data_IF_479479951588
#
_entry.id   IF_479479951588
#
_cell.length_a   1.000
_cell.length_b   1.000
_cell.length_c   1.000
_cell.angle_alpha   90.00
_cell.angle_beta   90.00
_cell.angle_gamma   90.00
#
_symmetry.space_group_name_H-M   'P 1'
#
loop_
_entity.id
_entity.type
_entity.pdbx_description
1 polymer ?
#
# COMPACT_ATOMS: atom_id res chain seq x y z
N UNK A 1 17.44 -0.10 7.92
CA UNK A 1 17.85 0.43 7.10
C UNK A 1 17.15 0.90 5.81
N UNK A 2 16.56 1.83 5.46
CA UNK A 2 15.96 2.30 4.52
C UNK A 2 16.91 2.12 3.17
N UNK A 3 16.52 1.35 2.10
CA UNK A 3 17.14 1.01 0.66
C UNK A 3 17.08 2.33 0.31
N UNK A 4 18.09 2.84 -0.38
CA UNK A 4 17.47 3.68 -1.56
C UNK A 4 16.79 3.37 -2.34
N UNK A 5 16.06 4.33 -2.97
CA UNK A 5 15.01 3.86 -4.21
C UNK A 5 15.88 3.82 -5.25
N UNK A 6 15.40 2.67 -6.03
CA UNK A 6 16.19 2.58 -7.32
C UNK A 6 15.09 2.26 -8.39
N UNK A 7 15.45 3.18 -9.68
CA UNK A 7 14.54 3.19 -10.67
C UNK A 7 15.55 2.48 -12.10
N UNK A 8 14.73 2.28 -12.98
CA UNK A 8 15.07 1.96 -14.23
C UNK A 8 15.72 2.98 -15.17
N UNK A 9 17.07 3.21 -15.26
CA UNK A 9 16.89 4.49 -16.37
C UNK A 9 16.32 4.77 -17.27
N UNK A 10 15.28 5.57 -17.66
CA UNK A 10 14.51 6.03 -18.61
C UNK A 10 13.18 5.62 -18.16
N UNK A 11 12.57 4.79 -16.86
CA UNK A 11 11.50 4.31 -16.73
C UNK A 11 11.97 2.71 -17.27
N UNK A 12 10.65 1.83 -16.94
CA UNK A 12 10.56 0.51 -17.34
C UNK A 12 10.60 -0.14 -18.84
N UNK A 13 11.17 -0.29 -19.73
CA UNK A 13 11.16 -1.02 -21.12
C UNK A 13 9.85 -0.74 -21.73
N UNK A 14 9.01 -0.51 -22.55
CA UNK A 14 8.04 -0.46 -23.05
C UNK A 14 7.82 -1.96 -23.84
N UNK A 15 9.54 -3.23 -23.78
CA UNK A 15 8.91 -4.55 -24.15
C UNK A 15 8.20 -4.99 -23.38
N UNK A 16 8.60 -4.55 -21.76
CA UNK A 16 8.30 -5.27 -20.74
C UNK A 16 6.41 -4.91 -20.24
N UNK A 17 5.73 -6.11 -20.84
CA UNK A 17 3.95 -5.78 -20.77
C UNK A 17 3.56 -6.78 -19.60
N UNK A 18 2.80 -5.90 -19.15
CA UNK A 18 1.79 -7.37 -18.49
C UNK A 18 1.48 -8.39 -19.16
N UNK A 19 0.46 -9.19 -19.14
CA UNK A 19 0.18 -10.56 -19.42
C UNK A 19 -1.15 -9.63 -19.69
N UNK A 20 -2.02 -10.29 -20.51
CA UNK A 20 -3.46 -9.80 -21.45
C UNK A 20 -3.98 -10.66 -20.36
N UNK A 21 -4.10 -12.36 -19.48
CA UNK A 21 -5.14 -12.99 -18.63
C UNK A 21 -4.84 -12.39 -17.21
N UNK A 22 -6.05 -11.86 -16.48
CA UNK A 22 -5.77 -11.62 -15.30
C UNK A 22 -5.45 -12.93 -14.37
N UNK A 23 -6.27 -14.05 -14.69
CA UNK A 23 -6.57 -14.93 -13.62
C UNK A 23 -6.17 -16.17 -13.93
N UNK A 24 -4.69 -16.57 -14.33
CA UNK A 24 -4.35 -17.54 -14.42
C UNK A 24 -4.06 -18.85 -13.39
N UNK A 25 -4.57 -19.92 -13.40
CA UNK A 25 -4.27 -21.39 -12.71
C UNK A 25 -2.59 -20.96 -12.07
N UNK A 26 -2.61 -22.00 -10.91
CA UNK A 26 -1.39 -21.84 -10.90
C UNK A 26 -0.46 -22.93 -11.85
N UNK A 27 -0.85 -23.95 -11.94
CA UNK A 27 -0.70 -24.90 -13.38
C UNK A 27 -0.43 -24.28 -14.58
N UNK A 28 -1.41 -23.29 -15.15
CA UNK A 28 -0.98 -22.49 -16.37
C UNK A 28 -0.04 -21.66 -15.99
N UNK A 29 0.37 -21.10 -15.03
CA UNK A 29 1.31 -19.78 -14.45
C UNK A 29 2.64 -21.31 -14.52
N UNK A 30 3.24 -21.89 -14.12
CA UNK A 30 3.63 -22.88 -14.16
C UNK A 30 4.54 -23.53 -15.36
N UNK A 31 3.48 -23.42 -16.22
CA UNK A 31 3.73 -23.59 -17.66
C UNK A 31 4.05 -22.95 -18.30
N UNK A 32 3.67 -21.03 -18.02
CA UNK A 32 4.00 -20.24 -18.67
C UNK A 32 5.38 -20.03 -18.32
N UNK A 33 5.98 -20.25 -17.42
CA UNK A 33 6.65 -19.02 -16.96
C UNK A 33 8.10 -20.38 -17.09
N UNK A 34 8.19 -21.82 -16.71
CA UNK A 34 9.27 -22.71 -16.76
C UNK A 34 10.28 -22.20 -17.78
N UNK A 35 10.04 -22.00 -19.22
CA UNK A 35 11.40 -21.58 -19.81
C UNK A 35 12.00 -20.41 -19.85
N UNK A 36 11.74 -19.37 -19.17
CA UNK A 36 11.89 -18.68 -18.15
C UNK A 36 12.85 -18.52 -16.94
N UNK A 37 12.54 -19.26 -16.12
CA UNK A 37 13.22 -20.06 -14.96
C UNK A 37 14.27 -20.89 -15.68
N UNK A 38 14.33 -21.70 -16.26
CA UNK A 38 15.22 -22.48 -16.92
C UNK A 38 16.28 -21.23 -17.74
N UNK A 39 15.74 -20.18 -18.04
CA UNK A 39 16.77 -19.14 -18.79
C UNK A 39 17.51 -18.43 -17.28
N UNK A 40 16.98 -18.05 -16.77
CA UNK A 40 17.40 -17.35 -15.49
C UNK A 40 18.54 -18.22 -14.83
N UNK A 41 18.54 -19.55 -14.78
CA UNK A 41 19.30 -20.46 -13.94
C UNK A 41 21.09 -20.64 -14.88
N UNK A 42 20.26 -20.67 -16.26
CA UNK A 42 21.25 -20.92 -17.32
C UNK A 42 22.51 -19.27 -17.62
N UNK A 43 21.73 -18.09 -17.29
CA UNK A 43 22.25 -17.39 -17.85
C UNK A 43 22.93 -16.45 -16.72
N UNK A 44 21.98 -16.62 -15.12
CA UNK A 44 22.77 -15.90 -13.71
C UNK A 44 24.39 -16.25 -13.89
N UNK A 45 25.16 -14.71 -13.58
CA UNK A 45 26.20 -15.07 -12.76
C UNK A 45 26.50 -13.95 -11.57
N UNK A 46 26.43 -14.46 -10.71
CA UNK A 46 26.75 -13.78 -9.36
C UNK A 46 28.01 -12.86 -9.94
N UNK A 47 28.20 -11.54 -9.22
CA UNK A 47 28.71 -10.26 -8.93
C UNK A 47 30.69 -10.95 -8.68
N UNK A 48 30.25 -12.36 -7.46
CA UNK A 48 31.46 -12.65 -7.04
C UNK A 48 32.27 -13.54 -8.48
N UNK A 49 31.44 -14.40 -9.28
CA UNK A 49 31.85 -15.08 -10.25
C UNK A 49 32.08 -13.93 -11.60
N UNK A 50 31.47 -12.59 -11.68
CA UNK A 50 31.62 -12.14 -12.82
C UNK A 50 32.95 -11.41 -12.68
N UNK A 51 33.91 -11.60 -11.12
CA UNK A 51 34.66 -10.63 -10.95
C UNK A 51 34.52 -9.29 -10.60
N UNK A 52 33.04 -8.62 -10.25
CA UNK A 52 32.63 -7.71 -10.34
C UNK A 52 32.73 -7.08 -8.78
N UNK A 53 33.13 -5.72 -8.70
CA UNK A 53 32.80 -5.13 -7.02
C UNK A 53 31.71 -3.82 -7.44
N UNK A 54 30.80 -3.90 -8.64
CA UNK A 54 29.36 -3.08 -8.31
C UNK A 54 28.65 -3.18 -7.81
N UNK A 55 28.26 -2.39 -6.37
CA UNK A 55 27.07 -3.23 -5.87
C UNK A 55 25.92 -3.13 -5.75
N UNK A 56 25.84 -2.69 -7.21
CA UNK A 56 24.69 -2.68 -8.10
C UNK A 56 24.38 -3.90 -8.52
N UNK A 57 25.43 -4.48 -9.22
CA UNK A 57 25.49 -5.62 -10.05
C UNK A 57 24.55 -6.44 -10.41
N UNK A 58 23.97 -7.22 -8.96
CA UNK A 58 23.08 -7.99 -9.45
C UNK A 58 21.63 -7.33 -9.36
N UNK A 59 21.25 -6.17 -9.02
CA UNK A 59 20.21 -5.37 -9.79
C UNK A 59 20.15 -5.20 -11.48
N UNK A 60 21.31 -4.87 -11.89
CA UNK A 60 21.28 -4.51 -13.16
C UNK A 60 21.26 -5.71 -13.56
N UNK A 61 21.95 -7.62 -13.41
CA UNK A 61 22.05 -7.99 -14.04
C UNK A 61 20.30 -8.64 -14.23
N UNK A 62 19.63 -8.53 -12.76
CA UNK A 62 18.31 -9.22 -12.99
C UNK A 62 17.50 -8.21 -14.22
N UNK A 63 17.73 -6.96 -14.09
CA UNK A 63 17.28 -6.07 -15.21
C UNK A 63 17.30 -6.40 -16.53
N UNK A 64 18.74 -6.87 -16.84
CA UNK A 64 19.13 -6.77 -18.18
C UNK A 64 18.64 -8.72 -18.97
N UNK A 65 18.44 -9.23 -17.88
CA UNK A 65 17.72 -10.65 -18.16
C UNK A 65 16.07 -10.27 -18.09
N UNK A 66 15.33 -9.20 -17.52
CA UNK A 66 14.33 -9.20 -17.80
C UNK A 66 13.82 -8.58 -18.84
N UNK A 67 15.14 -7.75 -19.61
CA UNK A 67 14.60 -6.86 -20.58
C UNK A 67 14.91 -8.01 -22.13
N UNK A 68 16.57 -8.60 -21.97
CA UNK A 68 16.68 -9.72 -23.00
C UNK A 68 15.45 -10.64 -23.07
N UNK A 69 14.94 -11.26 -21.97
CA UNK A 69 14.11 -12.31 -22.14
C UNK A 69 12.57 -11.70 -23.25
N UNK A 70 11.83 -10.35 -22.47
CA UNK A 70 10.93 -9.72 -23.24
C UNK A 70 11.08 -9.02 -24.36
N UNK A 71 12.13 -8.70 -24.97
CA UNK A 71 12.65 -8.41 -26.26
C UNK A 71 12.82 -9.07 -26.90
N UNK A 72 12.97 -10.88 -26.59
CA UNK A 72 13.37 -11.69 -27.26
C UNK A 72 12.65 -12.07 -28.87
N UNK A 73 12.89 -12.71 -29.60
CA UNK A 73 12.11 -13.78 -30.58
C UNK A 73 11.20 -14.38 -30.18
N UNK A 74 10.56 -14.89 -30.51
CA UNK A 74 9.83 -15.87 -30.12
C UNK A 74 10.30 -17.29 -30.03
N UNK A 75 10.92 -17.73 -30.97
CA UNK A 75 12.28 -18.98 -31.24
C UNK A 75 12.62 -19.01 -29.99
N UNK A 76 13.14 -17.83 -29.63
CA UNK A 76 14.13 -17.75 -28.26
C UNK A 76 13.24 -18.27 -27.16
N UNK A 77 12.79 -17.83 -26.82
CA UNK A 77 11.81 -17.94 -25.69
C UNK A 77 11.49 -19.58 -25.86
N UNK A 78 10.86 -20.17 -27.13
CA UNK A 78 10.64 -21.54 -27.03
C UNK A 78 11.77 -22.73 -26.98
N UNK A 79 13.12 -22.40 -27.29
CA UNK A 79 14.45 -23.08 -26.96
C UNK A 79 14.58 -23.36 -25.87
N UNK A 80 14.00 -22.38 -24.91
CA UNK A 80 14.06 -22.53 -23.54
C UNK A 80 13.04 -23.53 -22.57
N UNK A 81 11.97 -22.92 -23.32
CA UNK A 81 9.96 -23.80 -23.34
C UNK A 81 9.97 -24.89 -23.69
N UNK A 82 10.60 -25.25 -24.58
CA UNK A 82 10.18 -26.60 -24.78
C UNK A 82 11.80 -28.04 -24.29
N UNK A 83 12.07 -27.31 -23.68
CA UNK A 83 13.15 -28.44 -23.07
C UNK A 83 13.30 -28.48 -21.36
N UNK A 84 12.20 -27.13 -20.48
CA UNK A 84 12.24 -26.85 -19.46
C UNK A 84 11.39 -28.15 -18.72
N UNK A 85 11.40 -28.22 -17.59
CA UNK A 85 10.63 -29.09 -17.04
C UNK A 85 9.91 -28.31 -16.15
N UNK A 86 8.34 -28.77 -16.02
CA UNK A 86 7.40 -27.95 -15.49
C UNK A 86 7.96 -28.02 -13.52
N UNK A 87 8.67 -26.94 -13.23
CA UNK A 87 9.42 -27.14 -11.78
C UNK A 87 10.35 -27.43 -12.05
N UNK A 88 11.48 -26.85 -11.89
CA UNK A 88 12.94 -26.97 -11.76
C UNK A 88 13.45 -28.07 -11.03
N UNK A 89 14.21 -28.84 -11.28
CA UNK A 89 15.09 -30.17 -10.88
C UNK A 89 15.42 -29.29 -9.34
N UNK A 90 14.58 -29.88 -8.07
CA UNK A 90 15.42 -29.41 -6.61
C UNK A 90 14.85 -28.64 -6.38
N UNK A 91 13.48 -28.28 -6.83
CA UNK A 91 12.76 -26.84 -6.15
C UNK A 91 11.37 -27.67 -6.08
N UNK A 92 11.71 -28.89 -5.98
CA UNK A 92 10.52 -29.85 -5.25
C UNK A 92 10.54 -29.65 -3.35
N UNK A 93 9.67 -30.05 -3.00
CA UNK A 93 9.15 -30.11 -1.73
C UNK A 93 8.90 -28.69 -1.05
N UNK A 94 7.90 -28.67 0.83
CA UNK A 94 7.90 -27.40 0.66
C UNK A 94 8.80 -26.42 1.75
N UNK A 95 9.40 -25.45 1.40
CA UNK A 95 10.50 -24.82 1.90
C UNK A 95 9.55 -23.40 3.23
N UNK A 96 10.43 -23.34 4.30
CA UNK A 96 9.31 -22.71 4.86
C UNK A 96 9.43 -21.12 4.06
N UNK A 97 7.73 -20.48 3.18
CA UNK A 97 7.50 -19.54 3.25
C UNK A 97 7.58 -19.63 1.58
N UNK A 98 8.15 -20.64 0.78
CA UNK A 98 6.97 -20.31 -0.32
C UNK A 98 6.04 -21.55 -0.57
N UNK A 99 5.04 -20.35 -0.95
CA UNK A 99 3.59 -20.65 -1.40
C UNK A 99 3.25 -21.84 -2.21
N UNK A 100 4.66 -21.70 -3.35
CA UNK A 100 4.06 -22.14 -4.64
C UNK A 100 5.14 -23.21 -5.08
N UNK A 101 5.09 -24.39 -4.88
CA UNK A 101 5.86 -25.57 -5.84
C UNK A 101 6.41 -25.39 -6.86
N UNK A 102 7.30 -25.46 -7.51
CA UNK A 102 7.61 -25.32 -8.84
C UNK A 102 7.66 -23.62 -9.72
N UNK A 103 7.73 -22.72 -8.53
CA UNK A 103 7.89 -21.44 -9.30
C UNK A 103 9.51 -20.79 -8.45
N UNK A 104 10.68 -21.21 -8.77
CA UNK A 104 11.56 -20.69 -7.57
C UNK A 104 12.62 -20.39 -8.66
N UNK A 105 13.16 -19.60 -8.35
CA UNK A 105 14.60 -18.79 -9.33
C UNK A 105 15.69 -20.21 -8.49
N UNK A 106 17.43 -19.87 -8.95
CA UNK A 106 18.27 -20.25 -8.49
C UNK A 106 18.64 -19.15 -7.24
N UNK A 107 19.20 -20.06 -6.03
CA UNK A 107 19.46 -19.25 -5.00
C UNK A 107 20.28 -18.33 -4.81
N UNK A 108 20.99 -18.13 -6.15
CA UNK A 108 22.04 -17.10 -6.12
C UNK A 108 21.52 -15.89 -7.22
N UNK A 109 20.17 -16.45 -7.67
CA UNK A 109 19.81 -15.01 -8.38
C UNK A 109 19.13 -14.47 -7.34
N UNK A 110 18.46 -14.67 -5.80
CA UNK A 110 17.68 -14.26 -4.69
C UNK A 110 18.64 -13.25 -3.53
N UNK A 111 20.27 -13.71 -4.07
CA UNK A 111 21.30 -13.12 -3.35
C UNK A 111 20.85 -11.54 -3.38
N UNK A 112 20.90 -10.50 -2.53
CA UNK A 112 20.91 -9.50 -2.17
C UNK A 112 19.49 -8.63 -2.48
N UNK A 113 18.63 -9.78 -2.89
CA UNK A 113 16.97 -8.98 -3.28
C UNK A 113 16.26 -7.91 -2.57
N UNK A 114 16.10 -8.27 -1.01
CA UNK A 114 16.63 -7.42 -0.21
C UNK A 114 16.69 -6.00 0.03
N UNK A 115 17.73 -6.24 -0.51
CA UNK A 115 18.99 -5.15 -0.35
C UNK A 115 18.43 -4.08 -1.24
N UNK A 116 17.91 -4.68 -2.08
CA UNK A 116 17.66 -3.50 -4.09
C UNK A 116 16.29 -3.68 -4.09
N UNK A 117 15.67 -4.21 -2.73
CA UNK A 117 14.21 -3.83 -3.26
C UNK A 117 13.31 -2.05 -2.91
N UNK A 118 12.28 -1.97 -3.43
CA UNK A 118 11.82 -0.78 -2.64
C UNK A 118 11.53 -0.81 -1.43
N UNK A 119 11.90 0.15 -0.79
CA UNK A 119 11.69 0.52 0.53
C UNK A 119 9.61 0.85 0.62
N UNK A 120 9.06 -0.30 0.57
CA UNK A 120 7.59 -0.32 0.92
C UNK A 120 7.23 -1.27 2.23
N UNK A 121 6.31 -0.93 3.14
CA UNK A 121 5.67 -2.09 4.06
C UNK A 121 4.47 -1.76 3.48
N UNK A 122 3.89 -3.18 3.06
CA UNK A 122 2.60 -3.03 2.71
C UNK A 122 1.32 -3.03 3.66
N UNK A 123 1.93 -3.17 5.17
CA UNK A 123 1.00 -2.82 6.34
C UNK A 123 0.67 -1.82 6.69
N UNK A 124 1.22 -0.74 6.00
CA UNK A 124 1.15 0.37 6.54
C UNK A 124 0.63 1.41 5.25
N UNK A 125 0.27 2.32 5.19
CA UNK A 125 -0.28 3.37 4.46
C UNK A 125 0.77 3.89 3.54
N UNK A 126 0.63 3.82 2.24
CA UNK A 126 1.57 4.28 1.03
C UNK A 126 1.20 5.61 0.31
N UNK A 127 1.81 6.62 0.20
CA UNK A 127 1.19 7.71 -0.37
C UNK A 127 2.11 7.25 -1.86
N UNK A 128 1.25 7.40 -3.24
CA UNK A 128 1.92 7.04 -4.50
C UNK A 128 2.23 8.90 -4.82
N UNK A 129 1.16 9.80 -4.64
CA UNK A 129 1.16 11.22 -4.92
C UNK A 129 2.93 11.75 -4.68
N UNK A 130 3.75 12.42 -5.07
CA UNK A 130 4.64 13.42 -5.14
C UNK A 130 4.09 14.43 -3.78
N UNK A 131 4.95 14.35 -2.58
CA UNK A 131 4.94 15.11 -1.19
C UNK A 131 6.39 15.65 -0.92
N UNK A 132 6.95 16.13 -1.91
CA UNK A 132 8.04 17.18 -1.90
C UNK A 132 7.89 18.17 -1.51
N UNK A 133 8.53 19.37 -1.40
CA UNK A 133 8.57 20.51 -1.53
C UNK A 133 7.92 21.45 -2.55
N UNK A 134 8.21 20.64 -3.97
CA UNK A 134 7.28 21.35 -5.20
C UNK A 134 5.60 21.24 -5.06
N UNK A 135 5.65 20.27 -4.19
CA UNK A 135 3.87 19.75 -4.22
C UNK A 135 3.29 19.94 -2.34
N UNK A 136 3.97 21.22 -2.55
CA UNK A 136 3.10 21.66 -0.79
C UNK A 136 2.08 21.49 -0.70
N UNK A 137 1.33 21.78 -1.56
CA UNK A 137 -0.25 20.93 -1.76
C UNK A 137 -0.74 19.52 -0.83
N UNK A 138 0.06 18.77 -1.54
CA UNK A 138 -0.20 17.45 -1.63
C UNK A 138 0.80 17.00 -0.18
N UNK A 139 1.60 17.69 0.29
CA UNK A 139 2.65 17.70 1.65
C UNK A 139 1.66 18.10 2.32
N UNK A 140 0.99 19.61 2.57
CA UNK A 140 0.07 19.72 3.56
C UNK A 140 -1.18 18.31 3.42
N UNK A 141 -1.83 18.21 2.79
CA UNK A 141 -2.92 17.11 2.58
C UNK A 141 -2.12 15.85 2.83
N UNK A 142 -1.40 15.60 2.80
CA UNK A 142 -0.62 13.98 3.13
C UNK A 142 -0.24 14.17 4.80
N UNK A 143 0.27 15.42 5.13
CA UNK A 143 0.33 15.54 6.60
C UNK A 143 -0.86 15.02 7.49
N UNK A 144 -2.03 16.00 7.13
CA UNK A 144 -3.40 16.28 7.47
C UNK A 144 -4.02 14.59 7.58
N UNK A 145 -3.82 13.67 6.36
CA UNK A 145 -4.28 12.48 5.96
C UNK A 145 -3.21 11.67 7.26
N UNK A 146 -1.75 11.80 7.74
CA UNK A 146 -1.51 10.53 8.36
C UNK A 146 -2.46 11.21 10.15
N UNK A 147 -2.05 12.32 10.06
CA UNK A 147 -3.14 12.65 11.30
C UNK A 147 -4.32 12.17 11.75
N UNK A 148 -5.32 12.13 10.46
CA UNK A 148 -6.69 11.91 10.66
C UNK A 148 -6.79 10.04 10.98
N UNK A 149 -5.97 9.49 10.45
CA UNK A 149 -5.67 8.28 10.94
C UNK A 149 -6.12 7.91 12.33
N UNK A 150 -5.65 8.72 13.36
CA UNK A 150 -6.29 8.32 14.31
C UNK A 150 -7.29 8.43 14.98
N UNK A 151 -7.89 8.08 16.48
CA UNK A 151 -9.20 8.07 16.59
C UNK A 151 -9.17 8.90 17.32
N UNK A 152 -10.41 9.66 16.85
CA UNK A 152 -11.46 10.98 17.27
C UNK A 152 -12.39 10.64 17.63
N UNK A 153 -12.79 9.73 18.09
CA UNK A 153 -14.17 9.18 19.21
C UNK A 153 -13.59 9.56 20.66
N UNK A 154 -14.34 8.45 21.40
CA UNK A 154 -14.12 8.79 22.51
C UNK A 154 -12.69 7.66 23.54
N UNK A 155 -12.06 6.81 22.44
CA UNK A 155 -11.11 5.87 22.67
C UNK A 155 -9.98 6.97 22.31
N UNK A 156 -8.94 6.99 22.85
CA UNK A 156 -7.43 6.80 22.06
C UNK A 156 -6.86 5.93 21.29
N UNK A 157 -6.11 6.22 20.13
CA UNK A 157 -5.66 5.23 19.24
C UNK A 157 -5.37 5.57 18.22
N UNK A 158 -4.94 4.23 17.35
CA UNK A 158 -4.67 4.61 15.64
C UNK A 158 -5.77 3.85 14.90
N UNK A 159 -6.32 4.10 13.92
CA UNK A 159 -7.09 3.04 13.21
C UNK A 159 -5.91 1.78 12.52
N UNK A 160 -4.88 2.11 12.47
CA UNK A 160 -4.01 1.17 11.60
C UNK A 160 -3.11 0.25 12.79
N UNK A 161 -3.90 0.97 14.29
CA UNK A 161 -3.23 -0.11 15.35
C UNK A 161 -1.85 0.32 15.06
N UNK A 162 -0.75 -0.54 15.97
CA UNK A 162 0.82 -0.09 15.56
C UNK A 162 1.62 0.52 14.38
N UNK A 163 0.83 -0.02 12.69
CA UNK A 163 1.39 0.61 11.91
C UNK A 163 1.20 1.98 11.22
N UNK A 164 1.02 2.69 12.40
CA UNK A 164 0.83 4.00 12.67
C UNK A 164 1.18 5.31 11.02
N UNK A 165 3.02 5.33 11.63
CA UNK A 165 3.79 5.22 10.59
C UNK A 165 3.45 5.48 8.96
N UNK A 166 3.18 6.22 8.25
CA UNK A 166 3.39 6.02 6.43
C UNK A 166 3.97 6.23 5.95
N UNK A 167 4.39 5.44 4.67
CA UNK A 167 5.39 6.01 3.45
C UNK A 167 5.36 6.23 2.27
N UNK A 168 6.21 6.31 2.02
CA UNK A 168 5.85 7.33 0.19
C UNK A 168 6.34 6.03 -0.42
N UNK A 169 5.92 5.71 -1.45
CA UNK A 169 5.98 5.68 -3.28
C UNK A 169 6.53 6.62 -3.56
N UNK A 170 8.19 6.68 -3.72
CA UNK A 170 8.87 7.52 -4.69
C UNK A 170 8.97 6.84 -6.11
N UNK A 171 7.97 6.99 -7.17
CA UNK A 171 7.72 6.53 -8.75
C UNK A 171 8.55 7.22 -9.63
N UNK A 172 9.03 6.64 -10.68
CA UNK A 172 9.84 7.37 -11.70
C UNK A 172 9.63 7.92 -12.31
N UNK A 173 10.36 9.50 -12.27
CA UNK A 173 9.28 10.58 -12.75
C UNK A 173 9.23 10.43 -14.31
N UNK A 174 10.66 9.44 -14.92
CA UNK A 174 10.73 9.63 -16.29
C UNK A 174 9.30 9.02 -16.93
N UNK A 175 8.33 7.49 -15.66
CA UNK A 175 7.79 7.26 -16.70
C UNK A 175 6.27 7.76 -15.83
N UNK A 176 6.74 8.36 -14.72
CA UNK A 176 4.73 8.39 -14.22
C UNK A 176 4.93 10.42 -13.71
N UNK A 177 3.77 10.60 -14.44
CA UNK A 177 3.55 12.09 -14.19
C UNK A 177 2.09 12.16 -13.15
N UNK A 178 0.96 11.56 -13.00
CA UNK A 178 -0.20 11.14 -12.35
C UNK A 178 -0.01 10.30 -11.65
N UNK A 179 0.46 9.62 -10.88
CA UNK A 179 0.60 8.14 -10.01
C UNK A 179 -0.99 7.60 -9.88
N UNK A 180 -1.22 6.57 -10.28
CA UNK A 180 -2.02 5.87 -9.59
C UNK A 180 -2.12 4.44 -8.74
N UNK A 181 -3.47 3.98 -8.19
CA UNK A 181 -3.06 2.72 -7.47
C UNK A 181 -2.75 1.39 -8.37
N UNK A 182 -2.79 1.43 -10.05
CA UNK A 182 -2.15 0.56 -11.14
C UNK A 182 -0.68 0.71 -11.25
N UNK A 183 0.13 1.87 -10.65
CA UNK A 183 1.29 2.61 -10.79
C UNK A 183 2.41 1.41 -9.75
N UNK A 184 1.16 1.43 -8.70
CA UNK A 184 2.44 0.60 -7.68
C UNK A 184 3.28 -1.05 -7.83
N UNK A 185 2.34 -1.72 -7.97
CA UNK A 185 3.38 -3.15 -8.45
C UNK A 185 4.37 -3.22 -9.23
N UNK A 186 3.81 -2.40 -10.30
CA UNK A 186 5.61 -1.97 -11.38
C UNK A 186 6.26 -1.34 -10.77
N UNK A 187 6.31 -0.31 -9.75
CA UNK A 187 7.04 0.19 -9.03
C UNK A 187 7.77 -0.48 -7.95
N UNK A 188 7.05 -1.08 -7.12
CA UNK A 188 7.29 -1.98 -5.95
C UNK A 188 8.12 -3.29 -6.12
N UNK A 189 7.87 -4.22 -7.23
CA UNK A 189 8.06 -5.17 -7.60
C UNK A 189 9.09 -5.49 -8.95
N UNK A 190 8.36 -4.66 -9.93
CA UNK A 190 9.06 -4.50 -11.45
C UNK A 190 10.23 -3.44 -11.55
N UNK A 191 10.74 -2.64 -11.08
CA UNK A 191 11.21 -1.39 -11.06
C UNK A 191 12.46 -2.11 -11.09
N UNK A 192 12.57 -3.24 -9.72
CA UNK A 192 13.77 -3.91 -9.22
C UNK A 192 13.99 -4.92 -9.91
N UNK A 193 13.15 -5.16 -11.03
CA UNK A 193 13.38 -7.12 -11.13
C UNK A 193 13.48 -7.81 -10.08
N UNK A 194 12.34 -7.86 -8.92
CA UNK A 194 12.35 -8.58 -7.51
C UNK A 194 11.77 -9.82 -8.33
N UNK A 195 12.95 -11.02 -8.39
CA UNK A 195 12.85 -12.00 -8.53
C UNK A 195 12.28 -12.51 -7.22
N UNK A 196 10.87 -13.49 -7.31
CA UNK A 196 10.50 -14.29 -6.64
C UNK A 196 8.99 -13.40 -6.76
N UNK A 197 8.27 -12.14 -6.50
CA UNK A 197 7.43 -11.18 -7.01
C UNK A 197 6.91 -11.14 -8.62
N UNK A 198 8.12 -11.22 -9.63
CA UNK A 198 7.60 -11.25 -10.75
C UNK A 198 8.29 -12.57 -11.74
N UNK A 199 7.45 -12.39 -12.71
CA UNK A 199 8.08 -13.81 -13.35
C UNK A 199 7.79 -13.23 -14.83
N UNK A 200 8.69 -13.96 -15.86
CA UNK A 200 8.20 -13.34 -17.33
C UNK A 200 7.67 -15.07 -17.89
N UNK A 201 6.61 -14.52 -19.08
CA UNK A 201 6.12 -15.79 -19.47
C UNK A 201 6.55 -16.12 -20.83
N UNK A 202 5.60 -17.35 -21.39
CA UNK A 202 6.65 -18.16 -22.70
C UNK A 202 6.51 -17.16 -23.86
N UNK A 203 5.68 -15.90 -23.86
CA UNK A 203 5.35 -14.90 -24.68
C UNK A 203 6.01 -13.72 -24.54
N UNK A 204 6.82 -13.64 -23.39
CA UNK A 204 7.83 -12.28 -22.97
C UNK A 204 6.90 -10.79 -22.12
N UNK A 205 5.61 -11.27 -21.98
CA UNK A 205 5.00 -10.73 -21.07
C UNK A 205 5.51 -10.57 -19.07
N UNK A 206 5.17 -10.17 -18.52
CA UNK A 206 5.16 -10.02 -17.43
C UNK A 206 4.32 -10.89 -16.20
N UNK A 207 3.93 -11.31 -15.30
CA UNK A 207 3.25 -11.64 -14.50
C UNK A 207 3.67 -11.35 -12.83
N UNK A 208 2.77 -10.76 -11.80
CA UNK A 208 3.28 -10.91 -10.57
C UNK A 208 2.81 -11.89 -9.94
N UNK A 209 3.52 -12.45 -8.84
CA UNK A 209 3.15 -13.49 -8.68
C UNK A 209 3.97 -13.17 -6.54
N UNK A 210 4.20 -11.88 -6.14
CA UNK A 210 4.28 -12.18 -4.69
C UNK A 210 3.00 -11.42 -3.84
N UNK A 211 2.98 -10.76 -3.52
CA UNK A 211 2.10 -10.72 -2.59
C UNK A 211 0.94 -9.95 -3.41
N UNK A 212 -0.12 -9.93 -3.72
CA UNK A 212 -1.52 -9.56 -4.30
C UNK A 212 -2.11 -8.38 -3.16
N UNK A 213 -1.53 -7.78 -2.23
CA UNK A 213 -2.75 -7.04 -1.50
C UNK A 213 -3.65 -8.23 -0.25
N UNK A 214 -3.78 -7.61 0.94
CA UNK A 214 -4.29 -5.73 0.48
C UNK A 214 -3.24 -4.99 0.79
N UNK A 215 -3.30 -4.14 0.09
CA UNK A 215 -2.13 -2.09 0.21
C UNK A 215 -3.21 -1.60 0.53
N UNK A 216 -2.91 -0.77 1.29
CA UNK A 216 -3.51 0.89 1.59
C UNK A 216 -2.76 1.74 0.62
N UNK A 217 -3.17 2.50 -0.16
CA UNK A 217 -2.51 3.25 -0.84
C UNK A 217 -3.20 4.86 -1.33
N UNK A 218 -2.28 6.33 -1.54
CA UNK A 218 -3.40 7.00 -1.56
C UNK A 218 -2.49 7.87 -2.78
N UNK A 219 -3.40 8.10 -3.84
CA UNK A 219 -2.94 8.93 -5.06
C UNK A 219 -3.30 10.61 -4.55
N UNK A 220 -3.12 11.38 -5.63
CA UNK A 220 -3.05 12.77 -5.86
C UNK A 220 -4.63 13.10 -5.54
N UNK A 221 -5.54 12.44 -5.89
CA UNK A 221 -6.93 12.63 -5.76
C UNK A 221 -7.69 12.36 -4.92
N UNK A 222 -6.95 10.69 -4.14
CA UNK A 222 -6.87 10.89 -2.64
C UNK A 222 -6.70 11.32 -1.71
N UNK A 223 -5.52 12.24 -1.58
CA UNK A 223 -5.15 13.16 -1.33
C UNK A 223 -6.00 14.68 -0.94
N UNK A 224 -6.19 15.05 -2.30
CA UNK A 224 -7.29 15.61 -2.35
C UNK A 224 -8.92 15.63 -1.80
N UNK A 225 -9.02 14.25 -1.59
CA UNK A 225 -10.67 13.97 -1.19
C UNK A 225 -10.55 13.57 0.14
N UNK A 226 -9.51 13.32 0.66
CA UNK A 226 -9.46 12.37 1.97
C UNK A 226 -10.08 11.27 2.24
N UNK A 227 -9.57 10.10 1.05
CA UNK A 227 -9.94 8.77 0.68
C UNK A 227 -8.42 8.12 0.24
N UNK A 228 -8.62 7.10 0.99
CA UNK A 228 -7.37 6.29 0.73
C UNK A 228 -8.16 4.83 0.09
N UNK A 229 -7.18 4.22 -0.91
CA UNK A 229 -7.85 2.79 -1.43
C UNK A 229 -7.23 2.20 -0.58
N UNK A 230 -8.20 0.80 -0.42
CA UNK A 230 -7.70 -0.47 -0.06
C UNK A 230 -7.93 -1.05 -1.16
N UNK A 231 -7.00 -2.19 -1.58
CA UNK A 231 -6.63 -2.62 -3.24
C UNK A 231 -5.81 -3.78 -2.92
N UNK A 232 -6.67 -4.79 -3.92
CA UNK A 232 -6.15 -5.90 -4.42
C UNK A 232 -5.78 -6.22 -6.05
N UNK A 233 -4.19 -6.91 -6.58
CA UNK A 233 -4.04 -7.32 -7.95
C UNK A 233 -4.63 -8.28 -8.43
N UNK A 234 -4.78 -8.62 -9.28
CA UNK A 234 -4.54 -9.90 -10.16
C UNK A 234 -3.29 -10.27 -10.70
N UNK A 235 -2.92 -11.65 -11.03
CA UNK A 235 -1.67 -12.16 -11.71
C UNK A 235 -0.64 -11.05 -12.68
N UNK A 236 -1.51 -10.57 -13.38
CA UNK A 236 -1.36 -9.32 -14.60
C UNK A 236 -0.98 -8.12 -13.84
N UNK A 237 -0.75 -7.83 -12.55
CA UNK A 237 -0.70 -6.82 -12.04
C UNK A 237 -2.05 -5.53 -12.10
N UNK A 238 -3.12 -6.05 -13.07
CA UNK A 238 -4.24 -5.17 -12.95
C UNK A 238 -5.16 -5.38 -11.64
N UNK A 239 -5.76 -4.29 -11.05
CA UNK A 239 -6.46 -3.68 -10.18
C UNK A 239 -7.90 -5.18 -10.36
N UNK A 240 -7.53 -6.07 -9.40
CA UNK A 240 -8.97 -7.28 -8.57
C UNK A 240 -10.09 -6.25 -8.08
N UNK A 241 -9.69 -5.71 -6.76
CA UNK A 241 -11.12 -5.10 -5.98
C UNK A 241 -10.34 -4.15 -5.46
N UNK A 242 -11.49 -3.08 -5.10
CA UNK A 242 -10.70 -2.09 -4.51
C UNK A 242 -11.67 -1.49 -3.55
N UNK A 243 -11.55 -0.87 -2.87
CA UNK A 243 -12.72 0.05 -1.91
C UNK A 243 -11.93 2.01 -1.00
N UNK A 244 -12.62 2.63 -1.67
CA UNK A 244 -12.36 3.65 -0.91
C UNK A 244 -12.92 4.07 0.47
N UNK A 245 -11.63 4.65 1.44
CA UNK A 245 -12.13 4.54 2.81
C UNK A 245 -11.69 5.95 3.36
N UNK A 246 -12.19 6.91 4.17
CA UNK A 246 -11.82 7.71 4.78
C UNK A 246 -10.70 7.85 6.08
N UNK A 247 -9.52 8.11 5.98
CA UNK A 247 -8.71 8.10 7.24
C UNK A 247 -9.31 6.97 8.94
N UNK A 248 -10.36 8.21 9.12
CA UNK A 248 -10.71 7.76 10.57
C UNK A 248 -12.04 6.96 10.65
N UNK A 249 -12.13 6.28 9.51
CA UNK A 249 -12.91 5.06 9.28
C UNK A 249 -12.39 3.86 9.15
N UNK A 250 -10.91 4.28 9.18
CA UNK A 250 -10.12 2.41 8.66
C UNK A 250 -10.56 1.65 9.86
N UNK A 251 -10.70 1.89 11.32
CA UNK A 251 -10.00 0.76 11.78
C UNK A 251 -10.56 -0.84 11.60
N UNK A 252 -12.21 0.08 11.30
CA UNK A 252 -12.38 -1.89 10.82
C UNK A 252 -12.60 -2.33 9.36
N UNK A 253 -11.85 -1.76 8.73
CA UNK A 253 -11.65 -1.83 7.33
C UNK A 253 -10.08 -2.34 7.68
N UNK A 254 -8.75 -2.13 8.34
CA UNK A 254 -7.94 -2.07 8.79
C UNK A 254 -8.29 -3.85 9.74
N UNK A 255 -8.94 -3.89 10.61
CA UNK A 255 -8.84 -5.63 10.99
C UNK A 255 -9.50 -6.18 10.54
N UNK A 256 -10.22 -6.01 9.38
CA UNK A 256 -10.84 -7.15 8.55
C UNK A 256 -9.81 -7.23 7.40
N UNK A 257 -8.83 -6.76 6.84
CA UNK A 257 -8.43 -6.81 5.83
C UNK A 257 -6.58 -7.08 6.04
N UNK A 258 -6.63 -7.09 7.23
CA UNK A 258 -4.83 -6.80 7.61
C UNK A 258 -4.38 -7.83 8.78
N UNK A 259 -5.07 -7.87 9.79
CA UNK A 259 -5.66 -8.56 11.05
C UNK A 259 -6.28 -10.43 10.72
N UNK A 260 -7.47 -9.97 10.07
CA UNK A 260 -8.23 -11.11 10.30
C UNK A 260 -8.35 -11.79 8.82
N UNK A 261 -7.60 -11.30 7.93
CA UNK A 261 -7.58 -12.03 6.93
C UNK A 261 -8.64 -12.24 6.15
N UNK A 262 -9.99 -11.38 6.59
CA UNK A 262 -10.97 -11.67 5.52
C UNK A 262 -11.42 -11.59 4.21
N UNK A 263 -12.11 -12.06 3.73
CA UNK A 263 -12.59 -12.13 2.20
C UNK A 263 -12.44 -10.49 2.20
N UNK A 264 -12.17 -9.88 0.54
CA UNK A 264 -12.42 -8.65 0.18
C UNK A 264 -14.14 -7.91 -0.23
N UNK A 265 -14.58 -9.41 -0.17
CA UNK A 265 -15.86 -9.16 0.30
C UNK A 265 -16.54 -8.51 1.49
N UNK A 266 -16.25 -8.98 2.50
CA UNK A 266 -16.02 -8.78 3.75
C UNK A 266 -15.28 -7.23 4.14
N UNK A 267 -14.43 -7.15 3.88
CA UNK A 267 -13.93 -5.61 3.89
C UNK A 267 -14.58 -4.36 3.32
N UNK A 268 -15.32 -4.73 2.23
CA UNK A 268 -16.23 -4.02 1.56
C UNK A 268 -17.56 -3.33 2.42
N UNK A 269 -17.82 -4.36 3.14
CA UNK A 269 -19.26 -4.75 3.60
C UNK A 269 -19.13 -4.40 5.17
N UNK A 270 -17.67 -4.35 5.85
CA UNK A 270 -17.35 -3.94 7.28
C UNK A 270 -18.33 -2.28 7.54
N UNK A 271 -18.44 -2.29 8.33
CA UNK A 271 -18.27 -0.45 8.87
C UNK A 271 -17.14 0.08 8.78
N UNK A 272 -17.55 1.42 8.03
CA UNK A 272 -16.37 2.44 8.01
C UNK A 272 -16.20 1.94 6.78
N UNK A 273 -16.41 1.37 5.90
CA UNK A 273 -15.65 0.71 4.35
C UNK A 273 -17.19 0.69 3.30
N UNK A 274 -18.51 1.03 3.96
CA UNK A 274 -19.45 1.26 3.10
C UNK A 274 -19.11 2.60 1.89
N UNK A 275 -19.42 2.70 0.78
CA UNK A 275 -19.52 3.53 -0.16
C UNK A 275 -20.12 4.82 0.57
N UNK A 276 -21.19 4.85 1.20
CA UNK A 276 -21.99 6.47 1.48
C UNK A 276 -20.81 6.80 2.99
N UNK A 277 -20.82 5.96 3.72
CA UNK A 277 -20.28 6.91 4.84
C UNK A 277 -18.26 6.97 4.50
N UNK A 278 -17.83 6.68 3.07
CA UNK A 278 -17.01 7.60 2.37
C UNK A 278 -17.22 8.86 1.45
N UNK A 279 -18.02 10.28 1.68
CA UNK A 279 -17.96 10.70 0.97
C UNK A 279 -16.61 11.57 0.64
N UNK A 280 -16.44 12.76 0.04
CA UNK A 280 -15.22 13.47 -0.03
C UNK A 280 -14.91 14.42 1.07
N UNK A 281 -13.89 14.34 1.75
CA UNK A 281 -13.45 15.69 2.60
C UNK A 281 -12.95 16.82 1.45
N UNK A 282 -13.09 17.98 2.27
CA UNK A 282 -12.30 18.83 1.47
C UNK A 282 -10.63 19.10 2.47
N UNK A 283 -9.75 18.35 2.06
CA UNK A 283 -8.16 18.51 2.19
C UNK A 283 -7.91 19.93 2.54
N UNK A 284 -8.19 20.73 1.71
CA UNK A 284 -7.30 22.06 1.90
C UNK A 284 -7.54 23.01 2.86
N UNK A 285 -9.30 22.12 3.85
CA UNK A 285 -9.83 23.29 5.13
C UNK A 285 -8.15 22.53 6.30
N UNK A 286 -8.64 23.84 7.07
CA UNK A 286 -7.74 23.48 8.30
C UNK A 286 -8.44 22.00 8.93
N UNK A 287 -7.38 21.22 9.60
CA UNK A 287 -7.68 19.70 10.00
C UNK A 287 -8.85 20.10 11.10
N UNK A 288 -8.79 20.72 11.82
CA UNK A 288 -10.38 20.74 12.55
C UNK A 288 -11.36 21.09 12.16
N UNK A 289 -11.14 22.16 10.62
CA UNK A 289 -12.59 22.36 10.39
C UNK A 289 -13.01 21.29 9.13
N UNK A 290 -12.44 20.80 8.79
CA UNK A 290 -12.80 18.74 7.89
C UNK A 290 -13.52 18.17 9.03
N UNK A 291 -12.96 18.12 10.17
CA UNK A 291 -13.86 17.17 11.30
C UNK A 291 -15.26 18.12 11.88
N UNK A 292 -15.45 19.06 12.15
CA UNK A 292 -16.63 19.94 11.83
C UNK A 292 -17.71 19.69 10.44
N UNK A 293 -16.99 20.17 9.04
CA UNK A 293 -17.60 20.43 8.10
C UNK A 293 -18.28 19.08 8.27
N UNK A 294 -17.40 17.71 8.17
CA UNK A 294 -18.15 16.37 8.33
C UNK A 294 -18.75 16.14 9.43
N UNK A 295 -19.42 16.38 10.50
CA UNK A 295 -19.84 16.54 11.46
C UNK A 295 -21.36 17.57 11.40
N UNK A 296 -20.99 18.63 10.75
CA UNK A 296 -22.39 19.43 10.30
C UNK A 296 -23.10 19.23 9.31
N UNK A 297 -22.24 18.22 8.52
CA UNK A 297 -22.84 17.35 7.09
C UNK A 297 -23.23 15.67 7.73
N UNK A 298 -23.71 15.65 8.77
CA UNK A 298 -23.78 14.22 9.19
C UNK A 298 -23.42 13.32 8.48
N UNK A 299 -21.81 13.48 8.32
CA UNK A 299 -20.86 12.07 8.05
C UNK A 299 -20.11 11.49 8.90
N UNK A 300 -19.83 12.01 9.89
CA UNK A 300 -19.02 11.42 11.13
C UNK A 300 -19.44 10.02 11.43
N UNK A 301 -19.22 8.71 11.88
CA UNK A 301 -19.22 7.55 13.13
C UNK A 301 -19.99 7.95 13.75
N UNK A 302 -20.82 6.98 13.93
CA UNK A 302 -21.66 7.24 15.34
C UNK A 302 -21.00 7.71 16.47
N UNK A 303 -19.73 7.17 16.59
CA UNK A 303 -19.03 6.88 17.93
C UNK A 303 -18.32 8.48 18.25
N UNK A 304 -17.86 9.05 16.88
CA UNK A 304 -17.38 10.67 16.71
C UNK A 304 -18.17 11.65 16.83
N UNK A 305 -20.03 11.40 17.12
CA UNK A 305 -20.67 12.20 17.27
C UNK A 305 -21.04 13.20 18.30
N UNK A 306 -20.28 12.45 19.52
CA UNK A 306 -20.21 12.86 20.97
C UNK A 306 -18.74 13.52 20.98
N UNK A 307 -18.10 13.73 20.47
CA UNK A 307 -16.81 14.45 20.44
C UNK A 307 -17.17 16.34 19.64
N UNK A 308 -17.16 16.80 20.17
CA UNK A 308 -16.74 18.08 19.28
C UNK A 308 -15.25 18.80 19.22
N UNK A 309 -15.49 20.35 18.88
CA UNK A 309 -14.32 21.27 18.58
C UNK A 309 -13.09 21.12 19.77
N UNK A 310 -13.25 21.22 20.45
CA UNK A 310 -12.28 21.42 21.83
C UNK A 310 -12.27 19.96 22.32
N UNK A 311 -12.80 19.09 22.30
CA UNK A 311 -12.43 17.96 21.99
C UNK A 311 -11.51 16.83 20.92
N UNK A 312 -11.60 17.60 19.63
CA UNK A 312 -10.85 17.27 18.13
C UNK A 312 -9.31 18.74 18.60
N UNK A 313 -9.79 19.58 18.66
CA UNK A 313 -8.27 20.40 19.26
C UNK A 313 -7.43 19.41 20.29
N UNK A 314 -7.91 19.13 21.22
CA UNK A 314 -6.94 18.38 22.08
C UNK A 314 -6.46 16.54 22.13
N UNK A 315 -7.20 16.34 21.28
CA UNK A 315 -6.75 15.16 20.25
C UNK A 315 -5.84 15.47 19.32
N UNK A 316 -6.12 16.49 18.00
CA UNK A 316 -4.56 16.30 17.00
C UNK A 316 -3.55 17.22 17.81
N UNK A 317 -3.57 18.09 19.23
CA UNK A 317 -2.24 18.36 20.11
C UNK A 317 -1.86 16.96 20.59
N UNK A 318 -2.36 15.98 21.50
CA UNK A 318 -2.21 14.74 21.36
C UNK A 318 -1.33 13.60 20.69
N UNK A 319 -1.91 13.78 19.64
CA UNK A 319 -1.60 12.92 17.96
C UNK A 319 -0.65 13.97 17.56
N UNK A 320 -0.11 15.17 17.31
CA UNK A 320 0.56 15.83 16.22
C UNK A 320 0.89 16.75 17.37
N UNK A 321 1.88 16.52 18.23
CA UNK A 321 1.89 17.89 19.09
C UNK A 321 2.49 19.18 18.48
N UNK A 322 2.10 20.70 18.65
CA UNK A 322 2.17 21.28 17.44
C UNK A 322 2.04 21.21 16.30
N UNK A 323 1.45 20.77 15.48
CA UNK A 323 1.26 20.52 14.23
C UNK A 323 0.12 22.18 14.06
N UNK A 324 -1.20 22.01 15.00
CA UNK A 324 -2.33 23.18 14.82
C UNK A 324 -1.53 24.37 14.88
N UNK A 325 -0.18 24.78 15.50
CA UNK A 325 0.52 25.84 15.54
C UNK A 325 1.25 25.97 14.19
N UNK A 326 1.37 24.98 13.53
CA UNK A 326 2.25 25.04 11.85
C UNK A 326 1.26 25.19 10.91
N UNK A 327 0.04 24.67 11.36
CA UNK A 327 -0.94 24.65 10.22
C UNK A 327 -1.27 26.24 9.63
N UNK A 328 -1.86 26.61 11.22
CA UNK A 328 -1.98 28.02 11.61
C UNK A 328 -1.18 29.43 10.36
N UNK A 329 0.18 29.07 10.57
CA UNK A 329 1.08 29.70 9.93
C UNK A 329 1.30 28.93 8.36
N UNK A 330 0.23 28.59 8.13
CA UNK A 330 -0.11 27.84 6.51
C UNK A 330 1.18 26.84 6.30
N UNK A 331 2.07 26.53 6.96
CA UNK A 331 3.24 25.33 7.23
C UNK A 331 3.18 24.05 7.74
N UNK A 332 1.74 23.29 7.85
CA UNK A 332 1.32 22.38 8.18
C UNK A 332 2.00 21.44 7.31
N UNK A 333 2.65 21.40 6.09
CA UNK A 333 2.81 20.13 5.26
C UNK A 333 4.66 20.37 5.46
N UNK A 334 5.01 21.12 6.73
CA UNK A 334 6.56 21.06 7.43
C UNK A 334 6.55 20.51 8.70
N UNK A 335 5.51 19.73 8.67
CA UNK A 335 5.33 18.56 10.38
C UNK A 335 6.21 17.19 9.79
N UNK A 336 6.86 17.19 10.57
CA UNK A 336 7.72 15.66 10.67
C UNK A 336 6.55 14.83 11.00
N UNK A 337 6.74 14.06 10.09
CA UNK A 337 5.81 12.44 10.48
C UNK A 337 6.27 11.70 11.39
N UNK A 338 7.70 11.84 11.52
CA UNK A 338 8.54 11.09 12.69
C UNK A 338 8.19 11.33 14.35
N UNK A 339 7.53 12.95 13.92
CA UNK A 339 7.03 13.31 15.69
C UNK A 339 5.69 13.06 15.82
N UNK A 340 4.96 12.57 15.17
CA UNK A 340 3.31 11.41 15.77
C UNK A 340 3.54 10.79 17.05
N UNK A 341 2.50 11.08 17.47
CA UNK A 341 2.75 10.24 19.12
C UNK A 341 2.29 8.62 18.45
N UNK A 342 3.00 8.25 19.21
CA UNK A 342 3.37 6.56 19.17
C UNK A 342 1.58 5.78 19.80
N UNK A 343 1.32 5.42 19.22
CA UNK A 343 -0.11 4.89 19.70
C UNK A 343 -0.24 4.01 20.68
N UNK A 344 0.72 2.91 21.13
CA UNK A 344 0.64 2.64 22.63
C UNK A 344 1.24 3.63 23.77
N UNK A 345 1.78 4.64 23.28
CA UNK A 345 2.08 5.67 24.38
C UNK A 345 0.97 6.60 24.75
N UNK A 346 -0.48 6.33 24.13
CA UNK A 346 -1.37 7.42 24.60
C UNK A 346 -2.94 6.57 24.30
N UNK A 347 -2.91 5.00 24.50
CA UNK A 347 -4.04 4.18 24.93
C UNK A 347 -5.02 3.94 26.06
N UNK A 348 -4.38 4.61 26.95
CA UNK A 348 -4.43 4.51 28.61
C UNK A 348 -5.05 5.89 28.73
N UNK A 349 -4.43 6.76 27.47
CA UNK A 349 -5.39 8.69 27.91
C UNK A 349 -7.07 8.81 27.95
N UNK A 350 -7.74 8.86 29.10
CA UNK A 350 -9.10 8.84 28.65
C UNK A 350 -9.29 10.59 28.55
N UNK A 351 -9.97 10.48 27.32
CA UNK A 351 -10.08 12.14 26.80
C UNK A 351 -11.26 12.92 27.47
N UNK A 352 -11.86 14.33 27.26
CA UNK A 352 -12.68 15.25 27.88
C UNK A 352 -14.10 14.38 27.91
N UNK A 353 -14.42 14.28 26.74
CA UNK A 353 -15.87 13.35 26.81
C UNK A 353 -16.19 12.61 27.14
N UNK A 354 -15.11 11.39 27.67
CA UNK A 354 -15.78 10.34 28.38
C UNK A 354 -15.95 11.24 29.87
N UNK A 355 -15.06 12.17 30.46
CA UNK A 355 -15.23 12.54 31.53
C UNK A 355 -16.68 13.54 31.47
N UNK A 356 -17.17 14.34 30.51
CA UNK A 356 -18.60 14.60 30.10
C UNK A 356 -19.56 14.11 30.35
N UNK A 357 -19.46 12.22 29.78
CA UNK A 357 -20.30 11.62 29.43
C UNK A 357 -20.68 11.05 30.97
N UNK A 358 -19.49 11.05 32.13
CA UNK A 358 -19.85 10.19 33.13
C UNK A 358 -20.58 11.58 34.59
N UNK A 359 -21.14 12.64 33.79
CA UNK A 359 -22.10 13.78 34.31
C UNK A 359 -23.33 13.34 33.99
N UNK A 360 -23.70 13.21 35.35
CA UNK A 360 -25.35 13.11 35.17
C UNK A 360 -25.94 14.39 34.41
N UNK A 361 -25.76 15.48 33.83
CA UNK A 361 -26.38 16.52 33.56
C UNK A 361 -26.05 16.60 31.94
N UNK A 362 -25.06 15.53 31.56
CA UNK A 362 -25.19 15.56 30.23
C UNK A 362 -26.37 14.69 29.31
N UNK A 363 -26.65 16.34 28.37
CA UNK A 363 -28.11 15.40 27.34
C UNK A 363 -27.58 14.44 26.56
N UNK A 364 -27.73 13.38 26.59
CA UNK A 364 -27.36 12.37 25.29
C UNK A 364 -28.08 13.16 24.08
N UNK A 365 -27.58 13.26 23.07
CA UNK A 365 -28.15 13.52 21.96
C UNK A 365 -28.95 12.08 21.48
N UNK A 366 -30.18 12.30 21.07
CA UNK A 366 -31.22 11.11 21.04
C UNK A 366 -30.35 10.15 20.50
N UNK A 367 -30.05 9.09 20.72
CA UNK A 367 -29.52 7.85 19.57
C UNK A 367 -30.96 7.33 19.78
N UNK A 368 -31.50 7.23 18.20
CA UNK A 368 -32.17 6.11 17.87
C UNK A 368 -31.35 5.40 17.17
N UNK A 369 -31.01 4.39 18.06
CA UNK A 369 -31.43 3.00 18.25
C UNK A 369 -32.30 1.89 17.22
N UNK A 370 -31.84 2.19 16.26
CA UNK A 370 -32.81 1.35 15.32
C UNK A 370 -32.97 -0.07 15.61
N UNK A 371 -34.03 -0.19 16.59
CA UNK A 371 -34.26 -1.74 17.34
C UNK A 371 -33.88 -2.74 16.12
N UNK A 372 -33.03 -3.85 16.46
CA UNK A 372 -32.63 -4.75 15.20
C UNK A 372 -34.26 -5.84 15.43
N UNK A 373 -34.62 -5.71 14.72
CA UNK A 373 -36.66 -6.18 14.69
C UNK A 373 -37.16 -5.78 13.81
N UNK A 374 -36.92 -6.40 12.25
CA UNK A 374 -37.99 -6.67 11.51
C UNK A 374 -37.72 -6.24 9.85
N UNK A 375 -36.78 -6.83 9.48
CA UNK A 375 -37.19 -6.50 7.74
C UNK A 375 -38.26 -7.23 7.48
N UNK A 376 -39.17 -6.61 6.33
CA UNK A 376 -39.89 -6.80 5.37
C UNK A 376 -39.55 -8.43 5.07
#
# INVERSE_FOLDING_TARGET
MSGSVQHWLGGIPTCIQPHPEPDLSWDQIKEEVKGWLLFVQENWVSAANAGSSDENYELNHRRELVEKWASATQEFREAYQSRAPVGLPGTDGPRKNDHIEGLRYPAEALERLYETSQPSDSTTLICLAPVDEKHAANRARWVKFAILLYNYDIETGHCLLDAYMPSEAILNPETTTDPSVEDYLPWADLETAKFGSIFLTQTGTVLYCGYYGPYMLVDALGLQTGRLTIVTYETNGTVRDSVEVRPFNMEMAYLSAFHNWSSFDDVKHCAGAYRHQNPPLDMDLPIIDILCQAKDSNQLPNSMVLCDREQWTSDIELYAPGYLALEAEGRGGEYPLTSLTVPASIESIKKQVMIKLQDPSFTHPHFSFITPGRFP
#
